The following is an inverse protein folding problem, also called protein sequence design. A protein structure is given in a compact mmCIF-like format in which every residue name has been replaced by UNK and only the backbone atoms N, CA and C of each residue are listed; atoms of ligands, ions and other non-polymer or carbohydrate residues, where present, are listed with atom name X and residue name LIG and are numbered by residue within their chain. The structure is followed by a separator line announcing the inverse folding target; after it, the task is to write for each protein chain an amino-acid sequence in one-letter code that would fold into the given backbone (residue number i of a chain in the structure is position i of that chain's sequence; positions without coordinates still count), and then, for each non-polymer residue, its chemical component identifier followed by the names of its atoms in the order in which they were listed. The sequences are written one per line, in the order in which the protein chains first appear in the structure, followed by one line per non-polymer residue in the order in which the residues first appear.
data_IF_762973183864
#
_entry.id   IF_762973183864
#
_cell.length_a   1.000
_cell.length_b   1.000
_cell.length_c   1.000
_cell.angle_alpha   90.00
_cell.angle_beta   90.00
_cell.angle_gamma   90.00
#
_symmetry.space_group_name_H-M   'P 1'
#
loop_
_entity.id
_entity.type
_entity.pdbx_description
1 polymer ?
#
# COMPACT_ATOMS: atom_id res chain seq x y z
N UNK A 1 -71.88 22.83 -75.07
CA UNK A 1 -71.38 22.84 -73.62
C UNK A 1 -70.71 21.53 -73.37
N UNK A 2 -70.15 20.93 -74.46
CA UNK A 2 -69.80 18.83 -73.89
C UNK A 2 -68.39 19.06 -74.04
N UNK A 3 -67.59 19.70 -74.92
CA UNK A 3 -65.91 19.79 -75.31
C UNK A 3 -65.46 20.46 -74.56
N UNK A 4 -65.68 21.02 -73.31
CA UNK A 4 -64.92 21.67 -72.61
C UNK A 4 -64.81 20.61 -71.33
N UNK A 5 -65.63 19.88 -70.40
CA UNK A 5 -65.41 19.06 -70.04
C UNK A 5 -64.65 18.10 -70.15
N UNK A 6 -64.10 17.40 -71.49
CA UNK A 6 -63.54 16.41 -71.89
C UNK A 6 -61.61 17.19 -71.69
N UNK A 7 -61.80 18.35 -72.33
CA UNK A 7 -60.52 18.91 -72.17
C UNK A 7 -59.86 18.78 -70.62
N UNK A 8 -60.69 19.21 -69.88
CA UNK A 8 -60.24 19.45 -68.36
C UNK A 8 -60.28 18.02 -67.70
N UNK A 9 -60.86 16.76 -67.92
CA UNK A 9 -60.82 15.29 -67.46
C UNK A 9 -59.19 15.10 -67.96
N UNK A 10 -58.99 15.30 -68.80
CA UNK A 10 -57.61 14.86 -69.37
C UNK A 10 -56.09 15.76 -68.94
N UNK A 11 -56.55 17.04 -68.57
CA UNK A 11 -55.42 17.92 -67.83
C UNK A 11 -55.73 17.39 -66.35
N UNK A 12 -56.84 16.92 -65.92
CA UNK A 12 -56.51 15.96 -64.42
C UNK A 12 -56.07 15.00 -64.29
N UNK A 13 -56.08 13.94 -65.38
CA UNK A 13 -55.51 12.77 -65.77
C UNK A 13 -53.91 12.99 -65.80
N UNK A 14 -53.75 14.28 -66.28
CA UNK A 14 -52.17 14.34 -66.69
C UNK A 14 -51.75 15.07 -65.56
N UNK A 15 -52.10 15.53 -64.83
CA UNK A 15 -51.78 16.39 -63.17
C UNK A 15 -51.59 15.23 -62.41
N UNK A 16 -52.49 14.41 -62.59
CA UNK A 16 -52.32 13.04 -61.36
C UNK A 16 -50.95 12.34 -61.86
N UNK A 17 -51.14 12.16 -62.49
CA UNK A 17 -49.75 11.41 -63.19
C UNK A 17 -48.32 12.14 -63.12
N UNK A 18 -48.26 13.19 -62.96
CA UNK A 18 -46.75 14.13 -62.36
C UNK A 18 -46.80 13.87 -61.52
N UNK A 19 -47.90 14.08 -60.45
CA UNK A 19 -47.71 14.02 -58.74
C UNK A 19 -47.55 12.83 -58.68
N UNK A 20 -47.73 11.57 -59.02
CA UNK A 20 -47.32 10.40 -58.79
C UNK A 20 -46.02 9.57 -59.34
N UNK A 21 -45.46 10.60 -60.37
CA UNK A 21 -44.46 10.56 -61.14
C UNK A 21 -43.35 10.77 -60.04
N UNK A 22 -43.59 12.38 -59.31
CA UNK A 22 -42.90 12.89 -58.57
C UNK A 22 -42.87 12.52 -57.25
N UNK A 23 -43.56 11.78 -56.60
CA UNK A 23 -43.81 11.29 -55.60
C UNK A 23 -42.88 10.53 -55.44
N UNK A 24 -42.83 9.05 -56.26
CA UNK A 24 -41.74 8.02 -56.47
C UNK A 24 -40.28 8.68 -56.96
N UNK A 25 -40.25 9.88 -57.55
CA UNK A 25 -39.05 10.50 -57.48
C UNK A 25 -38.39 10.97 -55.81
N UNK A 26 -38.97 11.21 -55.78
CA UNK A 26 -39.15 11.53 -53.90
C UNK A 26 -38.62 10.60 -53.47
N UNK A 27 -39.57 9.51 -53.22
CA UNK A 27 -39.27 8.37 -52.63
C UNK A 27 -37.81 7.60 -52.91
N UNK A 28 -37.52 7.38 -54.66
CA UNK A 28 -35.85 7.19 -55.01
C UNK A 28 -35.08 7.43 -54.18
N UNK A 29 -35.28 8.98 -54.60
CA UNK A 29 -34.07 9.90 -53.72
C UNK A 29 -34.05 9.71 -52.53
N UNK A 30 -34.85 9.70 -51.48
CA UNK A 30 -35.06 9.15 -50.05
C UNK A 30 -33.92 8.24 -49.41
N UNK A 31 -34.29 6.85 -50.65
CA UNK A 31 -33.71 5.71 -50.13
C UNK A 31 -32.29 5.41 -50.59
N UNK A 32 -31.72 6.05 -51.74
CA UNK A 32 -30.28 6.47 -51.76
C UNK A 32 -30.40 7.58 -50.89
N UNK A 33 -30.32 8.60 -50.50
CA UNK A 33 -29.46 9.25 -49.63
C UNK A 33 -29.59 8.56 -48.39
N UNK A 34 -30.92 7.62 -47.59
CA UNK A 34 -30.63 6.50 -46.53
C UNK A 34 -29.35 5.39 -47.10
N UNK A 35 -29.08 4.97 -47.75
CA UNK A 35 -28.00 4.11 -48.20
C UNK A 35 -26.66 4.82 -48.15
N UNK A 36 -26.81 5.43 -48.92
CA UNK A 36 -25.50 6.81 -48.79
C UNK A 36 -25.10 7.06 -47.39
N UNK A 37 -25.57 7.71 -46.42
CA UNK A 37 -25.77 8.05 -44.99
C UNK A 37 -25.01 6.96 -44.17
N UNK A 38 -25.62 5.56 -44.93
CA UNK A 38 -24.94 4.12 -43.44
C UNK A 38 -23.25 4.22 -44.31
N UNK A 39 -22.95 4.53 -45.32
CA UNK A 39 -21.55 4.13 -46.28
C UNK A 39 -20.79 4.95 -45.48
N UNK A 40 -21.08 6.69 -45.60
CA UNK A 40 -20.34 7.31 -44.90
C UNK A 40 -20.31 7.11 -43.43
N UNK A 41 -21.38 6.91 -43.13
CA UNK A 41 -21.26 6.56 -41.07
C UNK A 41 -20.09 6.07 -40.64
N UNK A 42 -20.36 4.14 -41.98
CA UNK A 42 -19.60 2.99 -41.25
C UNK A 42 -17.74 3.47 -41.95
N UNK A 43 -17.74 4.73 -43.14
CA UNK A 43 -16.31 4.97 -43.51
C UNK A 43 -15.77 6.48 -42.04
N UNK A 44 -16.50 6.66 -41.76
CA UNK A 44 -16.48 7.73 -40.77
C UNK A 44 -15.61 7.45 -39.39
N UNK A 45 -16.62 6.34 -38.94
CA UNK A 45 -16.23 5.43 -37.92
C UNK A 45 -15.20 4.40 -37.79
N UNK A 46 -14.89 4.18 -39.36
CA UNK A 46 -13.53 3.76 -39.56
C UNK A 46 -12.14 4.55 -39.64
N UNK A 47 -12.55 5.60 -40.15
CA UNK A 47 -10.99 6.43 -40.16
C UNK A 47 -11.24 7.34 -38.37
N UNK A 48 -12.43 7.33 -38.09
CA UNK A 48 -12.21 7.94 -36.34
C UNK A 48 -11.83 6.74 -35.62
N UNK A 49 -11.92 5.56 -35.69
CA UNK A 49 -11.26 4.52 -34.78
C UNK A 49 -9.78 4.72 -35.44
N UNK A 50 -9.64 4.59 -36.41
CA UNK A 50 -8.14 4.20 -36.54
C UNK A 50 -7.37 5.62 -36.80
N UNK A 51 -7.81 7.22 -36.27
CA UNK A 51 -7.07 7.84 -36.29
C UNK A 51 -7.11 8.14 -34.37
N UNK A 52 -8.24 7.63 -33.77
CA UNK A 52 -7.67 7.55 -31.98
C UNK A 52 -6.86 6.92 -31.75
N UNK A 53 -6.81 5.56 -32.42
CA UNK A 53 -5.62 4.68 -32.43
C UNK A 53 -3.97 4.43 -32.42
N UNK A 54 -4.05 5.67 -33.64
CA UNK A 54 -2.51 6.38 -33.80
C UNK A 54 -2.19 7.42 -32.79
N UNK A 55 -3.70 8.32 -32.35
CA UNK A 55 -3.53 9.35 -31.54
C UNK A 55 -2.95 8.62 -29.86
N UNK A 56 -3.60 7.59 -29.88
CA UNK A 56 -2.97 6.34 -28.26
C UNK A 56 -2.05 6.00 -28.23
N UNK A 57 -1.73 5.55 -30.03
CA UNK A 57 0.01 5.17 -30.12
C UNK A 57 0.85 6.13 -29.66
N UNK A 58 0.78 7.28 -30.56
CA UNK A 58 1.85 8.13 -30.16
C UNK A 58 1.40 8.61 -28.47
N UNK A 59 0.61 8.48 -27.73
CA UNK A 59 0.56 9.34 -26.18
C UNK A 59 1.27 8.27 -25.65
N UNK A 60 1.05 7.06 -26.03
CA UNK A 60 1.53 5.59 -25.44
C UNK A 60 3.32 5.83 -25.69
N UNK A 61 3.68 5.32 -26.46
CA UNK A 61 5.06 5.85 -27.20
C UNK A 61 5.34 7.26 -26.28
N UNK A 62 5.25 8.27 -25.82
CA UNK A 62 5.18 9.37 -25.36
C UNK A 62 5.28 9.13 -23.80
N UNK A 63 4.52 8.45 -23.68
CA UNK A 63 4.36 8.25 -22.56
C UNK A 63 5.05 7.11 -21.43
N UNK A 64 5.08 5.99 -22.09
CA UNK A 64 5.79 4.94 -22.11
C UNK A 64 7.31 5.37 -20.79
N UNK A 65 8.62 5.84 -21.76
CA UNK A 65 9.88 6.46 -21.25
C UNK A 65 9.62 7.92 -19.89
N UNK A 66 8.07 8.66 -20.03
CA UNK A 66 8.07 9.58 -18.61
C UNK A 66 7.45 8.47 -17.87
N UNK A 67 6.81 7.41 -18.10
CA UNK A 67 6.37 6.30 -16.38
C UNK A 67 7.12 5.93 -16.01
N UNK A 68 8.05 5.33 -16.87
CA UNK A 68 9.22 4.43 -16.35
C UNK A 68 9.91 5.13 -15.60
N UNK A 69 10.56 6.53 -16.31
CA UNK A 69 11.31 7.82 -15.21
C UNK A 69 10.76 7.69 -14.04
N UNK A 70 9.96 8.27 -14.32
CA UNK A 70 8.89 8.40 -13.04
C UNK A 70 8.73 7.26 -11.56
N UNK A 71 8.49 6.09 -11.95
CA UNK A 71 8.66 4.91 -11.45
C UNK A 71 10.14 4.62 -10.71
N UNK A 72 11.07 5.03 -11.43
CA UNK A 72 12.70 4.47 -11.25
C UNK A 72 12.86 5.47 -10.18
N UNK A 73 12.51 7.04 -9.89
CA UNK A 73 12.82 8.37 -8.77
C UNK A 73 11.62 7.78 -7.51
N UNK A 74 10.25 6.94 -7.60
CA UNK A 74 9.26 6.84 -6.77
C UNK A 74 10.33 5.35 -5.96
N UNK A 75 11.08 4.72 -7.09
CA UNK A 75 11.64 3.20 -6.69
C UNK A 75 12.43 3.83 -5.67
N UNK A 76 13.56 4.90 -5.73
CA UNK A 76 14.97 5.65 -5.51
C UNK A 76 14.62 6.17 -3.82
N UNK A 77 13.74 6.92 -4.03
CA UNK A 77 12.50 7.49 -2.86
C UNK A 77 12.68 6.51 -2.20
N UNK A 78 11.59 5.31 -2.25
CA UNK A 78 11.42 4.61 -1.38
C UNK A 78 12.06 3.75 -1.21
N UNK A 79 13.46 3.49 -1.91
CA UNK A 79 14.87 2.68 -1.32
C UNK A 79 15.08 3.46 -0.42
N UNK A 80 15.57 4.55 -0.40
CA UNK A 80 16.50 5.33 0.61
C UNK A 80 15.53 5.63 1.67
N UNK A 81 13.76 5.98 2.01
CA UNK A 81 13.52 5.90 3.23
C UNK A 81 13.37 4.07 3.76
N UNK A 82 13.49 2.93 3.17
CA UNK A 82 13.93 1.61 3.79
C UNK A 82 15.04 1.82 4.33
N UNK A 83 16.20 2.35 3.77
CA UNK A 83 17.64 2.27 4.35
C UNK A 83 17.78 3.26 5.68
N UNK A 84 17.32 4.32 5.71
CA UNK A 84 16.83 5.01 6.78
C UNK A 84 16.35 4.49 7.68
N UNK A 85 15.23 4.02 7.68
CA UNK A 85 14.72 3.08 8.68
C UNK A 85 15.32 2.05 9.06
N UNK A 86 16.02 1.25 8.32
CA UNK A 86 16.25 -0.12 8.55
C UNK A 86 17.41 0.77 9.16
N UNK A 87 18.84 1.55 9.25
CA UNK A 87 19.98 1.65 9.52
C UNK A 87 19.73 2.95 10.81
N UNK A 88 18.30 3.52 10.85
CA UNK A 88 18.12 3.85 12.32
C UNK A 88 17.34 2.84 12.93
N UNK A 89 16.71 1.87 12.84
CA UNK A 89 16.40 0.74 13.96
C UNK A 89 17.15 -0.18 14.21
N UNK A 90 18.38 -0.68 13.68
CA UNK A 90 20.03 -0.98 13.58
C UNK A 90 20.97 -0.10 14.99
N UNK A 91 20.61 1.14 14.90
CA UNK A 91 21.59 1.97 15.62
C UNK A 91 20.85 2.34 16.92
N UNK A 92 18.89 2.31 17.12
CA UNK A 92 18.49 1.98 18.11
C UNK A 92 18.37 0.51 18.68
N UNK A 93 19.10 -0.05 18.04
CA UNK A 93 19.07 -1.78 18.76
C UNK A 93 20.46 -1.95 19.51
N UNK A 94 21.52 -1.16 18.31
CA UNK A 94 22.74 -1.18 18.93
C UNK A 94 23.00 -0.16 20.22
N UNK A 95 22.54 0.67 20.54
CA UNK A 95 22.45 1.92 21.70
C UNK A 95 21.59 0.92 22.86
N UNK A 96 20.14 0.45 22.83
CA UNK A 96 19.60 -0.71 23.57
C UNK A 96 20.65 -1.73 24.05
N UNK A 97 20.87 -2.42 23.32
CA UNK A 97 21.56 -3.61 23.71
C UNK A 97 22.99 -3.10 24.43
N UNK A 98 23.74 -1.86 24.54
CA UNK A 98 24.87 -1.42 24.89
C UNK A 98 24.21 -0.93 26.20
N UNK A 99 22.89 -0.19 26.63
CA UNK A 99 22.69 0.06 27.68
C UNK A 99 21.81 -1.09 28.52
N UNK A 100 21.54 -2.19 28.25
CA UNK A 100 20.99 -3.02 29.11
C UNK A 100 22.14 -4.03 29.34
N UNK A 101 23.39 -3.88 28.34
CA UNK A 101 23.99 -4.33 29.02
C UNK A 101 24.84 -3.69 30.14
N UNK A 102 25.18 -2.32 30.24
CA UNK A 102 25.02 -1.47 31.42
C UNK A 102 24.44 -1.58 32.26
N UNK A 103 23.24 -1.84 32.07
CA UNK A 103 22.43 -1.79 33.42
C UNK A 103 23.05 -3.37 34.04
N UNK A 104 23.03 -4.14 33.44
CA UNK A 104 23.41 -5.70 33.57
C UNK A 104 24.38 -5.78 34.81
N UNK A 105 25.27 -4.96 33.80
CA UNK A 105 26.70 -4.76 34.77
C UNK A 105 26.67 -3.62 36.34
N UNK A 106 25.38 -2.93 36.36
CA UNK A 106 25.13 -2.19 37.41
C UNK A 106 24.59 -3.22 38.29
N UNK A 107 23.58 -3.93 37.63
CA UNK A 107 23.26 -4.73 38.74
C UNK A 107 23.56 -5.95 39.55
N UNK A 108 24.80 -6.12 38.59
CA UNK A 108 25.24 -7.04 38.72
C UNK A 108 26.29 -6.51 40.23
N UNK A 109 26.59 -5.29 39.94
CA UNK A 109 27.66 -4.48 41.09
C UNK A 109 26.75 -4.47 42.39
N UNK A 110 25.65 -4.05 41.93
CA UNK A 110 24.73 -3.75 43.16
C UNK A 110 25.00 -5.12 44.10
N UNK A 111 23.99 -6.05 43.21
CA UNK A 111 23.79 -7.74 43.74
C UNK A 111 25.05 -7.75 44.75
N UNK A 112 26.23 -7.39 43.95
CA UNK A 112 27.93 -7.92 44.65
C UNK A 112 28.33 -7.45 46.36
N UNK A 113 27.80 -5.60 46.11
CA UNK A 113 27.81 -4.89 47.06
C UNK A 113 26.70 -5.38 47.96
N UNK A 114 25.86 -6.01 47.73
CA UNK A 114 24.87 -6.54 48.83
C UNK A 114 25.30 -7.66 49.36
N UNK A 115 25.74 -8.64 48.56
CA UNK A 115 26.20 -10.17 48.92
C UNK A 115 27.37 -9.73 49.65
N UNK A 116 28.29 -9.25 49.52
CA UNK A 116 29.80 -8.77 50.16
C UNK A 116 29.00 -8.22 51.30
N UNK A 117 28.32 -7.07 51.68
CA UNK A 117 27.52 -6.84 52.99
C UNK A 117 27.33 -7.83 53.67
N UNK A 118 26.55 -8.41 53.04
CA UNK A 118 25.22 -9.64 53.99
C UNK A 118 27.08 -11.02 54.67
N UNK A 119 27.74 -10.78 53.57
CA UNK A 119 28.91 -11.78 53.64
C UNK A 119 29.78 -10.89 54.89
N UNK A 120 30.12 -10.17 55.02
CA UNK A 120 30.90 -9.58 56.44
C UNK A 120 30.07 -10.16 57.48
N UNK A 121 28.96 -10.02 57.52
CA UNK A 121 28.77 -10.86 58.88
C UNK A 121 28.76 -12.37 59.03
N UNK A 122 29.20 -13.28 58.06
CA UNK A 122 29.54 -14.40 58.08
C UNK A 122 31.07 -14.78 57.46
N UNK A 123 31.97 -14.67 58.76
CA UNK A 123 32.99 -15.11 58.56
C UNK A 123 33.25 -17.10 58.10
N UNK A 124 33.45 -17.31 56.79
CA UNK A 124 33.62 -18.57 55.88
C UNK A 124 34.63 -18.94 56.67
N UNK A 125 35.03 -20.16 57.74
CA UNK A 125 36.02 -20.40 58.39
C UNK A 125 36.40 -22.16 58.17
N UNK A 126 37.57 -23.01 57.97
CA UNK A 126 37.60 -24.16 57.73
C UNK A 126 37.59 -24.82 59.18
N UNK A 127 36.78 -25.47 59.38
CA UNK A 127 37.00 -26.58 60.02
C UNK A 127 37.36 -27.86 59.80
N UNK A 128 38.38 -28.34 59.95
CA UNK A 128 38.70 -29.62 59.56
C UNK A 128 38.59 -30.31 57.93
N UNK A 129 39.07 -29.24 56.99
CA UNK A 129 38.46 -29.53 55.69
C UNK A 129 37.45 -29.53 55.18
N UNK A 130 36.40 -29.00 55.57
CA UNK A 130 34.60 -29.09 55.68
C UNK A 130 34.63 -27.05 55.87
N UNK A 131 34.26 -26.81 54.44
CA UNK A 131 33.14 -25.24 54.65
C UNK A 131 32.40 -24.88 56.37
N UNK A 132 32.62 -24.16 57.14
CA UNK A 132 31.79 -23.59 58.09
C UNK A 132 31.82 -22.45 58.17
N UNK A 133 30.54 -21.72 58.39
CA UNK A 133 30.04 -20.51 58.85
C UNK A 133 30.44 -20.32 60.24
N UNK A 134 31.14 -19.65 60.78
CA UNK A 134 31.43 -18.45 61.93
C UNK A 134 30.87 -17.65 62.10
N UNK A 135 29.50 -17.67 63.00
CA UNK A 135 28.51 -16.31 63.29
C UNK A 135 28.94 -15.41 64.38
N UNK A 136 28.75 -14.48 63.95
CA UNK A 136 29.10 -13.74 65.37
C UNK A 136 28.32 -13.67 66.94
N UNK A 137 29.03 -13.77 68.01
CA UNK A 137 28.74 -14.01 68.89
C UNK A 137 27.77 -13.03 69.30
N UNK A 138 28.11 -11.85 68.87
CA UNK A 138 26.69 -10.61 69.32
C UNK A 138 25.74 -10.57 68.51
N UNK A 139 25.34 -11.11 67.31
CA UNK A 139 24.09 -11.13 66.99
C UNK A 139 23.04 -11.96 67.34
N UNK A 140 21.95 -11.52 67.21
CA UNK A 140 20.36 -12.08 67.73
C UNK A 140 20.05 -13.22 66.87
N UNK A 141 20.28 -14.69 67.69
CA UNK A 141 19.99 -15.77 67.48
C UNK A 141 18.41 -16.16 67.50
N UNK A 142 17.49 -17.04 66.33
CA UNK A 142 15.91 -17.14 66.94
C UNK A 142 15.87 -18.62 66.73
N UNK A 143 15.40 -19.37 67.85
CA UNK A 143 15.43 -21.07 67.76
C UNK A 143 14.57 -21.31 67.56
N UNK A 144 13.89 -22.60 66.61
CA UNK A 144 12.76 -22.44 65.71
C UNK A 144 12.91 -24.59 65.75
N UNK A 145 12.56 -25.42 66.19
CA UNK A 145 12.25 -26.92 66.17
C UNK A 145 13.77 -27.52 65.33
N UNK A 146 14.61 -27.49 66.18
CA UNK A 146 16.00 -27.98 66.24
C UNK A 146 16.58 -27.19 64.65
N UNK A 147 16.38 -25.59 64.59
CA UNK A 147 17.54 -24.73 63.98
C UNK A 147 17.54 -23.56 64.22
N UNK A 148 19.14 -23.06 64.47
CA UNK A 148 19.11 -22.10 64.85
C UNK A 148 19.43 -21.28 63.56
N UNK A 149 18.42 -19.65 63.83
CA UNK A 149 18.35 -19.04 62.63
C UNK A 149 19.11 -17.27 63.28
N UNK A 150 20.02 -17.00 62.56
CA UNK A 150 20.14 -15.41 62.95
C UNK A 150 19.30 -14.83 61.90
N UNK A 151 18.50 -13.51 62.62
CA UNK A 151 18.24 -12.17 61.84
C UNK A 151 19.39 -11.76 60.80
N UNK A 152 19.34 -11.62 59.34
CA UNK A 152 19.92 -10.47 58.84
C UNK A 152 19.05 -9.59 58.90
N UNK A 153 19.16 -8.30 59.70
CA UNK A 153 18.72 -7.43 58.78
C UNK A 153 18.95 -6.43 58.05
N UNK A 154 17.94 -6.35 56.83
CA UNK A 154 18.17 -5.75 55.71
C UNK A 154 17.84 -4.59 55.42
N UNK A 155 18.64 -3.67 55.74
CA UNK A 155 18.91 -2.44 55.58
C UNK A 155 19.44 -2.12 54.18
#
# INVERSE_FOLDING_TARGET
MEGTLDQVTAIFGRLEKLIIDHQRQLQASQEALHAAREREEAQFKQAMVAMFHEHQQRMEAALRPAIVRAWQIVAAVAGVLVLLLAGGMLLLKQTNDRLNAAQARADAAEVKAEVMEASRHVEITSCGGRPCIRLDKDASTWKSKGSEYILVDGK
#
